data_IF_952119273119
#
_entry.id   IF_952119273119
#
_cell.length_a   1.000
_cell.length_b   1.000
_cell.length_c   1.000
_cell.angle_alpha   90.00
_cell.angle_beta   90.00
_cell.angle_gamma   90.00
#
_symmetry.space_group_name_H-M   'P 1'
#
loop_
_entity.id
_entity.type
_entity.pdbx_description
1 polymer ?
#
# COMPACT_ATOMS: atom_id res chain seq x y z
N UNK A 1 2.74 -11.67 -22.48
CA UNK A 1 1.60 -10.96 -21.96
C UNK A 1 1.01 -11.72 -20.43
N UNK A 2 1.46 -11.97 -19.46
CA UNK A 2 1.16 -12.22 -18.11
C UNK A 2 -0.19 -11.75 -17.97
N UNK A 3 -1.97 -11.79 -17.92
CA UNK A 3 -2.75 -11.52 -17.49
C UNK A 3 -3.01 -12.59 -16.02
N UNK A 4 -2.23 -12.17 -15.10
CA UNK A 4 -2.86 -12.64 -13.95
C UNK A 4 -2.33 -11.97 -12.69
N UNK A 5 -3.60 -11.47 -11.99
CA UNK A 5 -3.62 -11.13 -10.26
C UNK A 5 -2.31 -11.80 -9.76
N UNK A 6 -1.52 -11.50 -9.73
CA UNK A 6 -0.83 -12.52 -8.71
C UNK A 6 -0.70 -11.87 -7.50
N UNK A 7 -1.47 -12.94 -6.12
CA UNK A 7 -2.26 -12.04 -5.08
C UNK A 7 -0.64 -12.53 -4.10
N UNK A 8 -0.50 -11.38 -3.27
CA UNK A 8 0.74 -11.48 -2.81
C UNK A 8 0.64 -12.37 -1.32
N UNK A 9 2.18 -12.99 -1.49
CA UNK A 9 2.00 -14.05 -0.46
C UNK A 9 3.22 -13.58 0.22
N UNK A 10 3.36 -14.31 1.65
CA UNK A 10 4.36 -14.30 2.78
C UNK A 10 5.88 -14.26 1.98
N UNK A 11 6.82 -13.31 1.97
CA UNK A 11 8.28 -13.08 1.61
C UNK A 11 8.44 -12.62 0.57
N UNK A 12 7.15 -12.21 -0.34
CA UNK A 12 6.80 -11.26 -1.72
C UNK A 12 7.68 -10.06 -1.28
N UNK A 13 8.48 -8.90 -2.21
CA UNK A 13 9.08 -8.08 -1.69
C UNK A 13 7.37 -6.84 -1.86
N UNK A 14 7.28 -6.14 -1.11
CA UNK A 14 5.77 -5.20 -1.24
C UNK A 14 6.09 -4.52 -2.53
N UNK A 15 5.09 -4.32 -3.08
CA UNK A 15 4.96 -3.60 -4.22
C UNK A 15 4.95 -2.33 -4.02
N UNK A 16 5.76 -1.05 -4.57
CA UNK A 16 5.94 0.11 -4.62
C UNK A 16 4.80 0.70 -4.80
N UNK A 17 4.34 1.84 -4.11
CA UNK A 17 3.75 2.85 -4.23
C UNK A 17 4.12 4.15 -3.96
N UNK A 18 3.54 5.38 -4.66
CA UNK A 18 3.64 7.03 -4.02
C UNK A 18 2.21 7.58 -4.19
N UNK A 19 1.66 7.63 -3.04
CA UNK A 19 0.25 8.35 -2.91
C UNK A 19 0.07 9.66 -2.13
N UNK A 20 -0.69 10.48 -3.01
CA UNK A 20 -0.73 11.77 -2.13
C UNK A 20 -2.09 11.13 -0.64
N UNK A 21 -1.12 11.38 0.44
CA UNK A 21 -1.49 11.58 1.49
C UNK A 21 -3.21 12.74 1.80
N UNK A 22 -4.17 12.54 3.07
CA UNK A 22 -5.25 13.55 3.64
C UNK A 22 -4.27 15.17 3.69
N UNK A 23 -2.96 14.96 4.12
CA UNK A 23 -2.47 15.83 4.64
C UNK A 23 -1.71 16.71 3.47
N UNK A 24 -2.05 16.13 2.17
CA UNK A 24 -1.16 16.61 0.72
C UNK A 24 -0.12 16.31 0.61
N UNK A 25 0.64 15.65 1.75
CA UNK A 25 2.18 15.31 1.34
C UNK A 25 1.88 13.76 0.40
N UNK A 26 3.06 13.83 -0.21
CA UNK A 26 3.16 12.89 -0.88
C UNK A 26 4.17 11.64 -0.27
N UNK A 27 3.18 10.16 0.32
CA UNK A 27 3.77 9.38 1.04
C UNK A 27 4.17 8.22 0.23
N UNK A 28 5.48 7.93 0.11
CA UNK A 28 5.91 6.80 -0.71
C UNK A 28 6.65 5.76 0.47
N UNK A 29 5.92 3.99 -0.13
CA UNK A 29 6.66 2.61 0.78
C UNK A 29 7.62 2.91 0.90
N UNK A 30 8.39 3.46 -0.40
CA UNK A 30 10.38 3.10 -0.42
C UNK A 30 11.06 3.81 0.98
N UNK A 31 10.40 5.12 1.39
CA UNK A 31 11.14 5.51 2.93
C UNK A 31 11.00 5.19 3.86
N UNK A 32 10.00 3.74 3.45
CA UNK A 32 10.30 3.22 5.53
C UNK A 32 11.07 2.46 5.32
N UNK A 33 11.60 1.83 4.70
CA UNK A 33 12.12 0.56 4.10
C UNK A 33 13.75 0.50 4.86
N UNK A 34 13.64 -0.65 5.78
CA UNK A 34 14.86 -0.63 6.21
C UNK A 34 14.91 0.42 7.94
N UNK A 35 13.38 0.97 8.41
CA UNK A 35 13.60 2.23 9.00
C UNK A 35 12.31 1.92 10.02
N UNK A 36 11.35 1.49 9.76
CA UNK A 36 10.24 1.03 10.31
C UNK A 36 9.65 -0.11 9.52
N UNK A 37 8.84 -0.94 10.32
CA UNK A 37 8.15 -2.02 9.88
C UNK A 37 6.55 -1.07 9.87
N UNK A 38 5.93 -1.46 8.62
CA UNK A 38 4.24 -0.59 8.19
C UNK A 38 3.54 -1.39 8.22
N UNK A 39 2.19 -1.50 8.43
CA UNK A 39 0.51 -2.34 8.06
C UNK A 39 0.36 -1.40 7.39
N UNK A 40 -0.33 -1.88 6.20
CA UNK A 40 -1.22 -0.90 5.38
C UNK A 40 -2.67 -2.13 5.51
N UNK A 41 -3.57 -1.14 5.03
CA UNK A 41 -4.96 -1.57 5.13
C UNK A 41 -5.57 -0.49 4.41
N UNK A 42 -6.35 -1.87 3.18
CA UNK A 42 -7.60 -1.02 2.21
C UNK A 42 -8.45 -1.12 3.06
N UNK A 43 -9.39 -0.19 3.13
CA UNK A 43 -10.32 -0.05 2.96
C UNK A 43 -11.45 0.70 2.13
N UNK A 44 -12.68 0.13 2.26
CA UNK A 44 -14.17 0.84 1.30
C UNK A 44 -14.03 2.07 1.21
N UNK A 45 -15.38 2.88 1.35
CA UNK A 45 -15.92 4.22 1.14
C UNK A 45 -15.83 4.49 2.90
N UNK A 46 -15.29 5.50 2.54
CA UNK A 46 -15.77 6.68 3.92
C UNK A 46 -17.11 7.15 3.88
N UNK A 47 -17.47 6.95 5.27
CA UNK A 47 -19.23 7.47 5.85
C UNK A 47 -19.91 5.71 5.33
N UNK A 48 -19.66 4.90 4.76
CA UNK A 48 -20.58 4.05 4.27
C UNK A 48 -20.85 3.04 5.77
N UNK A 49 -21.95 2.63 5.78
CA UNK A 49 -21.86 1.32 7.07
C UNK A 49 -21.28 0.12 6.74
N UNK A 50 -20.97 -0.20 5.76
CA UNK A 50 -20.55 -1.39 4.67
C UNK A 50 -21.75 -2.36 4.43
#
# INVERSE_FOLDING_TARGET
MSNVEESLRQGDQAPSFSLEATTAETVSLAEYKGKKNVVVAFYGMDFTPG
#
